data_IF_380196329674
#
_entry.id   IF_380196329674
#
_cell.length_a   1.000
_cell.length_b   1.000
_cell.length_c   1.000
_cell.angle_alpha   90.00
_cell.angle_beta   90.00
_cell.angle_gamma   90.00
#
_symmetry.space_group_name_H-M   'P 1'
#
loop_
_entity.id
_entity.type
_entity.pdbx_description
1 polymer ?
#
# COMPACT_ATOMS: atom_id res chain seq x y z
N UNK A 1 -8.02 4.21 -15.10
CA UNK A 1 -7.65 4.86 -13.93
C UNK A 1 -7.95 4.42 -12.70
N UNK A 2 -7.48 4.01 -12.13
CA UNK A 2 -7.67 3.03 -10.75
C UNK A 2 -6.73 3.25 -9.67
N UNK A 3 -6.32 4.71 -9.37
CA UNK A 3 -5.27 4.97 -8.43
C UNK A 3 -5.73 4.94 -7.07
N UNK A 4 -7.15 4.61 -6.92
CA UNK A 4 -7.12 4.53 -5.18
C UNK A 4 -7.02 3.25 -4.62
N UNK A 5 -7.08 2.17 -5.20
CA UNK A 5 -7.45 0.73 -4.59
C UNK A 5 -5.54 0.43 -3.96
N UNK A 6 -4.77 0.71 -4.76
CA UNK A 6 -3.48 0.41 -3.58
C UNK A 6 -3.18 0.54 -2.22
N UNK A 7 -3.73 2.55 -2.43
CA UNK A 7 -3.32 2.73 -1.06
C UNK A 7 -4.63 2.79 -0.13
N UNK A 8 -5.51 2.41 -0.32
CA UNK A 8 -6.59 1.99 0.51
C UNK A 8 -6.25 0.21 1.43
N UNK A 9 -5.59 -0.40 0.24
CA UNK A 9 -5.29 -1.91 0.96
C UNK A 9 -3.69 -1.44 1.54
N UNK A 10 -3.10 -0.83 0.86
CA UNK A 10 -2.03 -0.37 1.95
C UNK A 10 -2.47 0.03 3.58
N UNK A 11 -3.16 0.89 3.38
CA UNK A 11 -3.45 1.23 4.86
C UNK A 11 -4.06 0.44 5.96
N UNK A 12 -4.87 -0.60 5.37
CA UNK A 12 -5.95 -1.50 5.79
C UNK A 12 -5.07 -2.86 6.03
N UNK A 13 -4.14 -3.12 5.78
CA UNK A 13 -3.03 -4.01 5.74
C UNK A 13 -2.16 -3.55 6.52
N UNK A 14 -1.46 -2.26 6.63
CA UNK A 14 -0.94 -1.78 7.65
C UNK A 14 -1.39 -1.93 9.02
N UNK A 15 -2.74 -1.56 9.13
CA UNK A 15 -4.13 -1.60 10.42
C UNK A 15 -3.64 -3.14 11.19
N UNK A 16 -4.16 -4.07 9.99
CA UNK A 16 -4.26 -6.01 10.10
C UNK A 16 -3.07 -6.15 10.94
N UNK A 17 -1.90 -5.54 9.93
CA UNK A 17 -0.62 -5.86 10.83
C UNK A 17 -0.40 -5.63 12.34
N UNK A 18 -0.71 -4.48 12.56
CA UNK A 18 -0.23 -3.74 13.86
C UNK A 18 -1.50 -4.69 14.76
N UNK A 19 -2.65 -4.97 13.97
CA UNK A 19 -3.23 -5.77 15.00
C UNK A 19 -2.85 -6.78 15.64
N UNK A 20 -1.79 -7.42 14.89
CA UNK A 20 -1.52 -8.90 15.23
C UNK A 20 -0.48 -8.85 15.70
N UNK A 21 -0.22 -7.24 16.45
CA UNK A 21 0.76 -6.94 17.19
C UNK A 21 2.41 -6.93 16.82
N UNK A 22 2.27 -6.19 15.75
CA UNK A 22 3.79 -6.26 14.84
C UNK A 22 3.73 -4.22 14.65
N UNK A 23 5.15 -3.73 15.05
CA UNK A 23 5.15 -2.02 14.58
C UNK A 23 5.57 -2.20 13.20
N UNK A 24 4.50 -1.41 12.50
CA UNK A 24 4.47 -0.72 11.63
C UNK A 24 4.97 0.24 10.78
N UNK A 25 5.25 0.66 10.22
CA UNK A 25 5.46 1.69 9.16
C UNK A 25 4.56 1.85 7.66
N UNK A 26 4.55 2.83 7.57
CA UNK A 26 3.88 3.06 5.90
C UNK A 26 4.75 4.39 5.23
N UNK A 27 6.05 4.43 4.33
CA UNK A 27 6.39 5.22 3.26
C UNK A 27 5.07 5.57 2.12
N UNK A 28 4.43 6.64 2.21
CA UNK A 28 3.84 7.11 0.93
C UNK A 28 4.50 7.61 0.15
N UNK A 29 4.88 6.80 -1.31
CA UNK A 29 5.57 7.34 -1.99
C UNK A 29 4.77 7.85 -3.45
N UNK A 30 3.42 7.77 -3.81
CA UNK A 30 2.75 8.44 -4.37
C UNK A 30 2.85 9.38 -4.53
N UNK A 31 4.19 10.06 -6.07
CA UNK A 31 4.17 11.62 -5.90
C UNK A 31 2.72 12.31 -6.37
N UNK A 32 2.04 11.80 -7.37
CA UNK A 32 1.18 12.01 -7.90
C UNK A 32 -0.21 11.98 -7.40
N UNK A 33 -0.20 11.51 -6.14
CA UNK A 33 -1.68 11.68 -5.44
C UNK A 33 -1.53 10.58 -3.78
N UNK A 34 -0.55 11.64 -3.20
CA UNK A 34 -0.35 11.00 -2.41
C UNK A 34 -1.26 11.16 -0.89
N UNK A 35 -1.69 9.68 -0.83
CA UNK A 35 -3.05 9.65 -0.04
C UNK A 35 -3.30 9.32 1.51
N UNK A 36 -1.89 7.99 1.99
CA UNK A 36 -2.57 8.08 3.24
C UNK A 36 -2.06 9.15 4.32
N UNK A 37 -1.62 10.21 4.52
CA UNK A 37 -1.96 11.20 5.03
C UNK A 37 -3.61 11.94 5.59
N UNK A 38 -4.27 11.69 4.42
CA UNK A 38 -5.66 11.33 4.69
C UNK A 38 -6.13 10.19 5.55
N UNK A 39 -6.02 9.06 4.87
CA UNK A 39 -6.31 7.62 5.11
C UNK A 39 -6.61 7.89 6.85
N UNK A 40 -5.41 8.48 7.51
CA UNK A 40 -4.68 8.23 8.62
C UNK A 40 -5.16 9.79 9.38
N UNK A 41 -5.96 10.25 9.09
CA UNK A 41 -6.20 11.63 9.66
C UNK A 41 -4.99 13.14 10.03
N UNK A 42 -3.92 12.83 9.44
CA UNK A 42 -3.04 13.48 9.52
C UNK A 42 -2.40 14.36 8.92
N UNK A 43 -3.54 14.96 7.87
CA UNK A 43 -3.53 15.83 6.70
C UNK A 43 -2.65 17.22 7.65
N UNK A 44 -2.27 17.93 6.88
CA UNK A 44 -1.33 19.02 7.37
C UNK A 44 -0.42 18.74 8.46
N UNK A 45 0.34 17.44 8.67
CA UNK A 45 1.44 17.19 9.65
C UNK A 45 2.52 17.77 9.23
N UNK A 46 3.18 18.54 9.70
CA UNK A 46 4.75 19.39 9.47
C UNK A 46 5.74 18.58 10.04
N UNK A 47 6.50 17.68 9.13
CA UNK A 47 7.93 16.88 9.93
C UNK A 47 8.77 18.03 10.60
N UNK A 48 9.41 17.75 12.21
CA UNK A 48 10.05 18.17 12.31
C UNK A 48 11.31 17.23 12.03
N UNK A 49 12.82 18.35 11.99
CA UNK A 49 13.82 17.19 11.83
C UNK A 49 14.78 17.58 13.01
N UNK A 50 14.84 16.71 13.66
CA UNK A 50 16.07 16.50 14.65
C UNK A 50 17.80 15.46 14.56
N UNK A 51 18.50 16.56 15.66
CA UNK A 51 19.71 15.75 15.24
C UNK A 51 19.88 14.06 16.39
N UNK A 52 20.09 13.39 15.68
CA UNK A 52 20.49 12.44 15.94
C UNK A 52 21.65 11.70 15.39
N UNK A 53 22.88 11.19 16.44
CA UNK A 53 24.26 10.75 16.25
C UNK A 53 25.21 11.81 15.28
N UNK A 54 24.70 13.10 15.06
CA UNK A 54 25.36 13.71 14.29
C UNK A 54 24.44 14.05 12.72
N UNK A 55 23.21 13.46 12.89
CA UNK A 55 22.97 13.35 11.67
C UNK A 55 21.87 13.83 11.35
N UNK A 56 20.68 14.74 10.65
CA UNK A 56 19.67 15.00 10.51
C UNK A 56 18.30 13.81 10.57
N UNK A 57 17.62 13.92 11.05
CA UNK A 57 16.27 12.62 11.31
C UNK A 57 15.29 13.51 11.11
N UNK A 58 14.48 13.10 9.97
CA UNK A 58 12.98 13.39 10.14
C UNK A 58 11.77 12.51 11.13
N UNK A 59 10.89 13.65 11.62
CA UNK A 59 9.82 12.52 12.60
C UNK A 59 9.06 12.63 11.60
N UNK A 60 8.62 11.20 11.81
CA UNK A 60 7.77 10.33 10.79
C UNK A 60 6.06 10.86 11.97
N UNK A 61 4.88 10.95 11.04
CA UNK A 61 3.88 10.93 11.66
C UNK A 61 3.55 9.98 12.55
N UNK A 62 2.41 9.94 13.81
CA UNK A 62 1.95 8.80 14.20
C UNK A 62 0.43 8.82 14.27
N UNK A 63 -0.25 7.62 13.93
CA UNK A 63 -1.39 7.46 14.05
C UNK A 63 -1.99 6.10 14.08
N UNK A 64 -3.00 5.97 15.27
CA UNK A 64 -3.11 4.43 15.17
C UNK A 64 -1.99 3.64 15.82
N UNK A 65 -1.03 3.86 16.65
CA UNK A 65 0.21 3.24 16.50
C UNK A 65 1.06 2.60 15.41
N UNK A 66 1.06 3.35 14.04
CA UNK A 66 1.80 3.34 12.59
C UNK A 66 2.30 4.83 12.91
N UNK A 67 3.41 4.35 11.96
CA UNK A 67 4.65 5.38 11.95
C UNK A 67 4.29 5.92 10.08
N UNK A 68 3.95 6.92 9.63
CA UNK A 68 3.84 7.47 8.69
C UNK A 68 4.60 8.76 8.31
N UNK A 69 5.66 8.13 6.97
CA UNK A 69 6.01 9.32 6.30
C UNK A 69 5.11 9.25 5.15
N UNK A 70 5.12 10.31 4.67
CA UNK A 70 4.51 10.97 3.13
C UNK A 70 5.04 11.93 2.65
N UNK A 71 5.03 11.47 0.95
CA UNK A 71 5.61 12.89 -0.07
C UNK A 71 4.93 13.70 0.02
N UNK A 72 3.60 13.69 0.51
CA UNK A 72 2.22 14.93 0.63
C UNK A 72 2.88 15.84 1.69
N UNK A 73 3.27 15.27 2.93
CA UNK A 73 3.66 16.09 4.22
C UNK A 73 4.48 17.17 3.46
N UNK A 74 5.30 17.29 2.57
CA UNK A 74 6.20 18.18 1.69
C UNK A 74 5.87 19.11 0.83
N UNK A 75 5.17 18.56 -0.43
CA UNK A 75 4.77 18.84 -1.32
C UNK A 75 2.79 19.70 -1.16
N UNK A 76 2.75 21.11 -1.29
CA UNK A 76 1.52 21.20 -1.56
C UNK A 76 0.35 20.81 -2.65
N UNK A 77 -0.68 20.47 -2.49
CA UNK A 77 -1.33 20.31 -3.77
C UNK A 77 -1.14 21.13 -4.83
N UNK A 78 -0.77 22.38 -4.79
CA UNK A 78 -0.83 23.23 -5.85
C UNK A 78 0.45 23.00 -7.02
N UNK A 79 1.66 22.82 -6.03
CA UNK A 79 3.16 22.90 -6.39
C UNK A 79 3.75 21.07 -7.19
N UNK A 80 2.72 20.27 -6.60
CA UNK A 80 2.61 19.04 -7.18
C UNK A 80 3.21 18.73 -8.68
N UNK A 81 2.26 20.19 -9.57
CA UNK A 81 2.67 19.84 -11.18
C UNK A 81 4.48 20.32 -11.38
N UNK A 82 4.54 20.80 -10.17
CA UNK A 82 6.24 21.47 -10.67
C UNK A 82 7.36 20.84 -10.10
N UNK A 83 6.85 19.56 -9.57
CA UNK A 83 8.00 18.13 -9.11
C UNK A 83 8.35 17.79 -10.36
N UNK A 84 9.03 17.91 -10.93
CA UNK A 84 9.88 16.91 -11.95
C UNK A 84 10.65 15.98 -11.26
N UNK A 85 10.43 14.40 -12.15
CA UNK A 85 11.17 13.58 -12.01
C UNK A 85 12.54 13.48 -10.51
N UNK A 86 14.02 13.97 -10.82
CA UNK A 86 14.46 14.28 -10.32
C UNK A 86 14.30 14.95 -9.02
N UNK A 87 13.54 15.91 -9.10
CA UNK A 87 13.22 16.51 -7.65
C UNK A 87 12.78 15.75 -7.09
N UNK A 88 11.78 14.63 -7.39
CA UNK A 88 10.78 13.84 -6.51
C UNK A 88 11.32 12.79 -6.19
N UNK A 89 12.62 12.03 -7.17
CA UNK A 89 13.61 11.19 -6.51
C UNK A 89 13.85 11.31 -5.42
N UNK A 90 14.95 12.98 -5.56
CA UNK A 90 15.86 13.22 -4.70
C UNK A 90 14.59 13.08 -3.27
N UNK A 91 13.55 13.74 -3.28
CA UNK A 91 12.57 13.60 -1.75
C UNK A 91 12.42 12.75 -1.35
N UNK A 92 11.94 11.71 -2.02
CA UNK A 92 11.74 10.30 -2.30
C UNK A 92 13.02 9.64 -1.40
N UNK A 93 14.49 9.45 -1.87
CA UNK A 93 15.17 9.34 -1.07
C UNK A 93 15.71 9.72 0.30
N UNK A 94 15.37 11.27 0.55
CA UNK A 94 15.53 11.73 1.99
C UNK A 94 14.59 11.52 2.91
N UNK A 95 13.54 10.79 2.49
CA UNK A 95 11.94 10.21 3.50
C UNK A 95 12.69 8.98 3.26
N UNK A 96 12.99 8.08 2.51
CA UNK A 96 13.73 6.75 2.73
C UNK A 96 15.00 6.61 3.69
N UNK A 97 16.11 7.19 3.43
CA UNK A 97 17.01 7.56 4.04
C UNK A 97 17.27 8.25 5.89
N UNK A 98 16.21 9.07 5.67
CA UNK A 98 16.44 10.12 6.93
C UNK A 98 15.10 10.08 7.71
N UNK A 99 14.43 9.29 7.73
CA UNK A 99 13.34 9.59 8.36
C UNK A 99 13.36 8.31 9.61
N UNK A 100 13.48 8.92 10.59
CA UNK A 100 13.33 8.02 12.22
C UNK A 100 12.51 7.24 12.67
N UNK A 101 12.38 6.23 11.26
CA UNK A 101 11.39 4.95 11.73
C UNK A 101 11.59 4.01 13.32
N UNK A 102 12.36 4.34 14.05
CA UNK A 102 12.80 3.48 15.07
C UNK A 102 12.94 1.81 14.46
N UNK A 103 12.71 0.92 15.33
CA UNK A 103 12.58 -0.44 15.33
C UNK A 103 11.02 -0.93 14.89
N UNK A 104 10.64 -1.40 13.56
CA UNK A 104 9.75 -1.92 12.73
C UNK A 104 9.85 -3.19 12.28
N UNK A 105 8.85 -4.04 12.44
CA UNK A 105 8.59 -5.26 12.35
C UNK A 105 8.13 -5.32 10.82
N UNK A 106 7.41 -4.13 10.28
CA UNK A 106 7.23 -4.01 8.42
C UNK A 106 7.29 -2.50 8.35
N UNK A 107 7.68 -2.30 7.19
CA UNK A 107 7.40 -0.79 6.40
C UNK A 107 6.95 -1.59 5.43
N UNK A 108 6.21 -0.92 5.09
CA UNK A 108 5.08 -0.96 4.10
C UNK A 108 5.24 0.08 2.61
N UNK A 109 5.85 0.13 1.88
CA UNK A 109 5.70 1.31 0.63
C UNK A 109 4.34 1.55 -0.39
N UNK A 110 3.79 2.11 0.07
CA UNK A 110 3.00 2.50 -1.04
C UNK A 110 3.29 3.26 -2.54
N UNK A 111 3.53 2.43 -3.52
CA UNK A 111 4.13 3.12 -4.98
C UNK A 111 3.54 4.19 -6.04
N UNK A 112 3.74 4.57 -6.49
CA UNK A 112 3.02 5.26 -7.25
C UNK A 112 2.51 4.19 -8.27
N UNK A 113 1.56 4.65 -8.99
CA UNK A 113 0.86 4.06 -10.20
C UNK A 113 1.53 3.68 -11.19
N UNK A 114 1.59 2.35 -12.24
CA UNK A 114 2.64 2.27 -13.16
C UNK A 114 3.72 1.34 -12.96
N UNK A 115 4.68 1.08 -13.62
CA UNK A 115 5.54 0.75 -13.86
C UNK A 115 7.17 1.58 -14.61
N UNK A 116 6.85 2.73 -14.32
CA UNK A 116 8.05 3.38 -14.88
C UNK A 116 9.59 3.62 -14.19
N UNK A 117 10.53 4.90 -14.88
CA UNK A 117 11.25 4.98 -14.17
C UNK A 117 11.62 5.62 -12.80
N UNK A 118 10.25 5.98 -12.21
CA UNK A 118 9.68 6.43 -11.05
C UNK A 118 9.97 4.96 -10.02
N UNK A 119 9.55 4.33 -10.29
CA UNK A 119 9.34 2.81 -9.34
C UNK A 119 10.47 1.80 -9.50
N UNK A 120 11.15 2.31 -10.36
CA UNK A 120 12.50 1.57 -10.40
C UNK A 120 13.57 2.44 -9.78
N UNK A 121 13.43 3.55 -9.23
CA UNK A 121 14.24 4.88 -8.70
C UNK A 121 13.98 4.36 -7.24
N UNK A 122 12.41 3.80 -7.10
CA UNK A 122 12.40 4.05 -5.24
C UNK A 122 12.78 2.10 -4.62
N UNK A 123 12.61 1.29 -5.86
CA UNK A 123 13.33 -0.35 -5.73
C UNK A 123 14.57 -0.01 -5.24
N UNK A 124 15.17 0.63 -5.94
CA UNK A 124 16.74 0.93 -6.16
C UNK A 124 17.31 1.60 -4.57
N UNK A 125 16.45 1.91 -3.97
CA UNK A 125 16.58 3.12 -2.77
C UNK A 125 16.27 2.23 -1.59
N UNK A 126 15.42 1.30 -1.59
CA UNK A 126 14.62 0.39 -0.41
C UNK A 126 14.95 -0.71 -0.63
N UNK A 127 15.48 -1.68 0.68
CA UNK A 127 15.69 -2.98 0.72
C UNK A 127 14.36 -3.73 0.30
N UNK A 128 13.61 -4.12 -0.76
CA UNK A 128 12.34 -4.55 -0.37
C UNK A 128 12.25 -6.40 -0.40
N UNK A 129 12.21 -6.81 0.59
CA UNK A 129 11.90 -8.12 0.57
C UNK A 129 10.81 -8.66 -0.04
N UNK A 130 9.86 -8.39 -0.17
CA UNK A 130 8.94 -8.80 -1.20
C UNK A 130 7.50 -7.55 -1.83
N UNK A 131 7.40 -7.86 -2.66
CA UNK A 131 6.29 -6.97 -3.67
C UNK A 131 4.74 -7.62 -3.15
N UNK A 132 3.36 -7.14 -3.32
CA UNK A 132 2.10 -7.39 -3.05
C UNK A 132 1.69 -6.90 -4.39
N UNK A 133 0.58 -7.59 -5.06
CA UNK A 133 0.25 -6.67 -6.32
C UNK A 133 -1.07 -6.52 -5.50
N UNK A 134 -1.68 -5.20 -6.32
CA UNK A 134 -3.12 -5.35 -5.77
C UNK A 134 -4.17 -4.94 -7.17
N UNK A 135 -5.10 -5.28 -7.67
CA UNK A 135 -6.05 -5.20 -8.75
C UNK A 135 -7.03 -5.49 -8.37
N UNK A 136 -8.26 -5.28 -9.54
CA UNK A 136 -9.29 -5.50 -9.59
C UNK A 136 -9.97 -6.61 -10.30
N UNK A 137 -11.13 -7.20 -10.51
CA UNK A 137 -11.61 -8.44 -11.27
C UNK A 137 -11.62 -8.07 -13.05
N UNK A 138 -11.37 -7.02 -13.35
CA UNK A 138 -11.72 -6.76 -14.50
C UNK A 138 -10.27 -7.21 -15.41
N UNK A 139 -10.20 -7.39 -17.10
CA UNK A 139 -9.25 -8.01 -17.70
C UNK A 139 -8.48 -7.04 -17.86
N UNK A 140 -8.74 -5.56 -17.95
CA UNK A 140 -7.78 -4.59 -18.27
C UNK A 140 -6.93 -3.70 -16.77
N UNK A 141 -7.61 -4.43 -15.58
CA UNK A 141 -6.73 -4.54 -14.16
C UNK A 141 -5.70 -5.58 -14.18
N UNK A 142 -6.23 -7.21 -15.23
CA UNK A 142 -5.17 -8.41 -14.90
C UNK A 142 -3.98 -8.08 -15.95
N UNK A 143 -4.00 -7.08 -17.02
CA UNK A 143 -3.30 -6.91 -17.73
C UNK A 143 -2.13 -5.63 -16.82
N UNK A 144 -2.25 -4.97 -16.02
CA UNK A 144 -0.97 -4.40 -15.20
C UNK A 144 -0.99 -5.32 -13.80
N UNK A 145 -2.03 -6.14 -14.00
CA UNK A 145 -0.86 -7.30 -12.68
C UNK A 145 0.17 -8.24 -13.69
N UNK A 146 0.26 -8.14 -14.65
CA UNK A 146 0.98 -9.23 -15.59
C UNK A 146 2.15 -7.91 -16.02
N UNK A 147 2.13 -6.87 -16.11
CA UNK A 147 3.56 -6.00 -15.96
C UNK A 147 3.95 -5.81 -14.79
N UNK A 148 2.99 -5.68 -13.41
CA UNK A 148 3.85 -5.44 -12.26
C UNK A 148 4.70 -6.88 -12.20
N UNK A 149 3.88 -7.68 -12.07
CA UNK A 149 4.53 -9.24 -11.86
C UNK A 149 6.10 -9.20 -12.53
N UNK A 150 5.91 -9.32 -14.02
CA UNK A 150 7.10 -9.16 -15.06
C UNK A 150 8.40 -7.96 -14.69
N UNK A 151 7.79 -6.56 -13.68
CA UNK A 151 8.96 -5.87 -13.50
C UNK A 151 9.10 -6.33 -12.10
N UNK A 152 8.95 -7.23 -11.16
CA UNK A 152 9.29 -7.81 -10.30
C UNK A 152 10.55 -8.95 -10.09
N UNK A 153 9.62 -9.69 -11.19
CA UNK A 153 10.71 -10.61 -11.67
C UNK A 153 11.87 -10.72 -12.36
N UNK A 154 11.66 -9.25 -13.03
CA UNK A 154 12.79 -8.92 -14.12
C UNK A 154 14.40 -9.41 -13.03
N UNK A 155 14.92 -9.68 -14.13
CA UNK A 155 16.84 -9.80 -13.15
C UNK A 155 17.32 -9.02 -12.38
N UNK A 156 17.19 -7.51 -13.22
CA UNK A 156 17.38 -6.53 -12.71
C UNK A 156 16.92 -5.99 -11.06
N UNK A 157 15.63 -6.26 -11.07
CA UNK A 157 14.91 -6.24 -10.27
C UNK A 157 14.94 -6.89 -8.78
N UNK A 158 14.93 -8.29 -9.18
CA UNK A 158 14.33 -9.33 -8.70
C UNK A 158 13.56 -9.39 -7.70
N UNK A 159 13.13 -9.11 -7.06
CA UNK A 159 12.57 -9.22 -6.00
C UNK A 159 11.02 -9.64 -5.83
N UNK A 160 11.18 -10.92 -4.56
CA UNK A 160 9.74 -11.50 -4.57
C UNK A 160 8.57 -11.32 -4.51
N UNK A 161 7.70 -11.90 -5.11
CA UNK A 161 6.06 -11.42 -5.12
C UNK A 161 5.80 -12.19 -4.32
N UNK A 162 5.38 -11.57 -3.28
CA UNK A 162 4.52 -12.31 -2.57
C UNK A 162 3.37 -13.05 -2.72
N UNK A 163 2.33 -12.42 -3.82
CA UNK A 163 1.13 -12.34 -4.02
C UNK A 163 0.19 -11.62 -4.41
N UNK A 164 -1.11 -11.81 -4.80
CA UNK A 164 -1.88 -11.05 -5.89
C UNK A 164 -3.05 -11.03 -4.55
N UNK A 165 -3.72 -9.63 -4.42
CA UNK A 165 -4.77 -9.14 -3.68
C UNK A 165 -6.18 -8.66 -4.70
N UNK A 166 -6.96 -9.46 -5.23
CA UNK A 166 -8.14 -9.01 -5.67
C UNK A 166 -9.36 -7.99 -5.19
N UNK A 167 -9.02 -6.87 -4.98
CA UNK A 167 -9.75 -5.10 -4.37
C UNK A 167 -11.16 -5.47 -5.20
N UNK A 168 -12.11 -4.82 -4.59
CA UNK A 168 -13.61 -4.58 -4.97
C UNK A 168 -13.97 -6.02 -5.91
N UNK A 169 -14.16 -7.27 -5.11
CA UNK A 169 -14.18 -8.38 -5.93
C UNK A 169 -15.95 -8.82 -5.83
N UNK A 170 -16.97 -8.64 -4.91
CA UNK A 170 -18.07 -8.19 -4.96
C UNK A 170 -18.68 -7.56 -4.29
N UNK A 171 -19.71 -6.71 -4.73
CA UNK A 171 -20.63 -5.83 -3.76
C UNK A 171 -21.74 -7.13 -3.25
N UNK A 172 -22.12 -7.12 -1.80
CA UNK A 172 -22.91 -7.70 -1.04
C UNK A 172 -24.17 -6.28 -0.30
N UNK A 173 -25.44 -5.77 -0.80
CA UNK A 173 -26.29 -4.84 -0.14
C UNK A 173 -26.78 -5.69 0.96
N UNK A 174 -26.77 -4.66 2.08
CA UNK A 174 -27.34 -4.81 3.38
C UNK A 174 -28.87 -5.89 3.33
N UNK A 175 -29.73 -4.95 2.23
CA UNK A 175 -30.79 -5.76 2.43
C UNK A 175 -30.85 -7.24 1.60
N UNK A 176 -29.78 -7.66 1.33
CA UNK A 176 -30.11 -8.60 0.31
C UNK A 176 -28.10 -9.93 0.87
N UNK A 177 -27.99 -9.35 2.23
CA UNK A 177 -26.64 -10.52 2.86
C UNK A 177 -26.09 -12.08 2.28
N UNK A 178 -26.74 -12.50 1.57
CA UNK A 178 -26.70 -13.96 1.13
C UNK A 178 -26.17 -13.37 -0.91
N UNK A 179 -26.42 -12.66 -0.87
CA UNK A 179 -26.10 -12.32 -2.46
C UNK A 179 -25.01 -11.49 -2.44
N UNK A 180 -24.06 -12.13 -3.77
CA UNK A 180 -23.08 -11.17 -4.18
C UNK A 180 -22.99 -11.14 -5.90
N UNK A 181 -22.92 -9.21 -6.07
CA UNK A 181 -22.71 -8.84 -7.13
C UNK A 181 -21.30 -8.33 -7.82
N UNK A 182 -21.18 -9.08 -8.58
CA UNK A 182 -20.00 -8.82 -9.45
C UNK A 182 -19.95 -8.03 -9.81
N UNK A 183 -19.82 -6.29 -9.51
CA UNK A 183 -19.97 -5.37 -10.37
C UNK A 183 -18.82 -5.22 -11.21
N UNK A 184 -17.25 -5.53 -10.79
CA UNK A 184 -16.10 -5.18 -11.62
C UNK A 184 -15.59 -6.52 -12.37
N UNK A 185 -17.03 -7.74 -12.53
CA UNK A 185 -15.99 -9.08 -13.04
C UNK A 185 -15.78 -9.86 -11.97
N UNK A 186 -15.32 -11.12 -12.33
CA UNK A 186 -15.02 -12.24 -11.63
C UNK A 186 -14.28 -13.04 -11.51
N UNK A 187 -12.83 -12.83 -10.30
CA UNK A 187 -12.08 -13.83 -9.90
C UNK A 187 -10.73 -13.71 -11.13
N UNK A 188 -10.84 -12.52 -11.92
CA UNK A 188 -9.51 -12.07 -12.79
C UNK A 188 -8.32 -12.32 -12.41
N UNK A 189 -8.01 -11.72 -11.06
CA UNK A 189 -6.65 -11.63 -10.82
C UNK A 189 -6.46 -13.35 -10.21
N UNK A 190 -7.22 -13.68 -9.35
CA UNK A 190 -7.09 -15.11 -8.80
C UNK A 190 -6.72 -15.87 -9.73
N UNK A 191 -7.35 -15.66 -10.90
CA UNK A 191 -7.38 -17.02 -12.56
C UNK A 191 -6.27 -16.48 -12.77
N UNK A 192 -5.04 -15.27 -13.14
CA UNK A 192 -4.18 -14.99 -13.37
C UNK A 192 -3.27 -15.53 -12.64
N UNK A 193 -3.21 -15.60 -11.00
CA UNK A 193 -2.59 -15.97 -9.62
C UNK A 193 -2.11 -17.57 -10.20
N UNK A 194 -3.07 -18.29 -10.05
CA UNK A 194 -3.42 -19.53 -10.26
C UNK A 194 -2.91 -20.10 -12.05
N UNK A 195 -3.14 -19.36 -12.73
CA UNK A 195 -2.01 -19.37 -14.33
C UNK A 195 -0.57 -19.08 -14.08
N UNK A 196 0.07 -18.72 -13.22
CA UNK A 196 1.21 -18.11 -13.69
C UNK A 196 1.94 -18.37 -12.43
N UNK A 197 1.84 -18.81 -11.59
CA UNK A 197 2.18 -19.61 -10.28
C UNK A 197 2.79 -18.42 -9.35
N UNK A 198 1.53 -17.39 -8.92
CA UNK A 198 1.42 -16.47 -8.41
C UNK A 198 0.59 -16.86 -7.05
N UNK A 199 0.91 -16.62 -5.85
CA UNK A 199 0.35 -16.57 -4.90
C UNK A 199 -1.04 -15.83 -4.37
N UNK A 200 -1.93 -16.53 -4.42
CA UNK A 200 -3.57 -15.52 -3.98
C UNK A 200 -3.50 -15.12 -2.79
N UNK A 201 -3.67 -13.89 -1.86
CA UNK A 201 -3.59 -13.60 -1.11
C UNK A 201 -5.10 -13.61 -0.41
N UNK A 202 -5.70 -13.26 -1.08
CA UNK A 202 -7.13 -12.92 -0.98
C UNK A 202 -7.99 -12.19 -1.52
N UNK A 203 -9.46 -11.81 -1.34
CA UNK A 203 -10.09 -10.78 -2.29
C UNK A 203 -10.77 -9.72 -1.02
N UNK A 204 -10.79 -8.53 -1.55
CA UNK A 204 -11.86 -7.77 -0.74
C UNK A 204 -12.94 -7.70 -1.17
N UNK A 205 -14.58 -7.18 -0.54
CA UNK A 205 -15.17 -6.48 -1.17
C UNK A 205 -15.00 -5.42 -1.47
N UNK A 206 -16.69 -4.78 -1.84
CA UNK A 206 -16.66 -3.34 -2.25
C UNK A 206 -17.91 -3.09 -0.86
N UNK A 207 -17.33 -2.10 0.45
CA UNK A 207 -18.03 -1.96 1.19
C UNK A 207 -17.86 -0.24 1.84
N UNK A 208 -18.59 -0.01 1.70
CA UNK A 208 -18.98 1.46 2.23
C UNK A 208 -17.95 2.05 3.53
N UNK A 209 -18.03 1.21 4.84
CA UNK A 209 -17.45 1.53 5.53
C UNK A 209 -15.52 1.91 5.46
N UNK A 210 -15.21 1.09 4.28
CA UNK A 210 -13.59 1.09 3.93
C UNK A 210 -13.52 2.50 3.29
N UNK A 211 -14.28 2.87 2.14
CA UNK A 211 -14.61 4.42 1.91
C UNK A 211 -14.58 5.66 3.13
N UNK A 212 -16.04 5.54 3.66
CA UNK A 212 -16.00 6.03 4.58
C UNK A 212 -14.89 6.15 5.65
N UNK A 213 -14.69 5.27 5.94
CA UNK A 213 -12.98 5.10 7.35
C UNK A 213 -11.70 5.72 6.42
N UNK A 214 -11.75 5.89 5.27
CA UNK A 214 -10.76 6.17 4.78
C UNK A 214 -10.75 8.00 4.55
N UNK A 215 -12.36 8.36 4.37
CA UNK A 215 -12.27 9.68 4.17
C UNK A 215 -12.52 10.65 5.98
N UNK A 216 -12.75 9.29 6.56
CA UNK A 216 -12.59 9.69 8.21
C UNK A 216 -11.50 10.30 8.74
N UNK A 217 -10.26 9.52 8.19
CA UNK A 217 -8.50 9.28 8.83
C UNK A 217 -9.15 8.05 9.23
N UNK A 218 -9.62 7.18 9.89
CA UNK A 218 -9.77 6.25 10.60
C UNK A 218 -9.85 4.99 9.51
N UNK A 219 -8.92 4.00 8.88
CA UNK A 219 -8.83 3.26 8.05
C UNK A 219 -9.82 1.74 8.56
N UNK A 220 -10.96 1.12 7.80
CA UNK A 220 -12.10 -0.12 8.59
C UNK A 220 -11.13 -1.04 9.01
N UNK A 221 -10.35 -1.49 8.57
CA UNK A 221 -9.50 -2.78 9.41
C UNK A 221 -9.60 -2.24 11.21
N UNK A 222 -9.23 -1.02 11.72
CA UNK A 222 -9.57 -0.83 13.04
C UNK A 222 -10.49 -0.06 13.52
N UNK A 223 -11.51 -0.26 12.81
CA UNK A 223 -13.21 -0.48 13.06
C UNK A 223 -14.25 -0.92 12.73
N UNK A 224 -14.48 -1.39 11.79
CA UNK A 224 -15.08 -2.46 10.93
C UNK A 224 -14.54 -3.94 11.31
N UNK A 225 -15.25 -4.92 12.40
CA UNK A 225 -14.53 -6.17 12.74
C UNK A 225 -14.69 -6.91 10.94
N UNK A 226 -16.07 -7.01 10.40
CA UNK A 226 -15.79 -7.34 8.77
C UNK A 226 -14.67 -7.81 8.19
N UNK A 227 -14.22 -6.12 8.31
CA UNK A 227 -13.24 -5.81 6.56
C UNK A 227 -12.16 -6.09 7.95
N UNK A 228 -11.58 -5.57 9.00
CA UNK A 228 -10.59 -6.47 9.76
C UNK A 228 -10.58 -7.91 9.67
N UNK A 229 -11.54 -8.84 9.65
CA UNK A 229 -11.00 -10.38 9.14
C UNK A 229 -10.41 -10.56 7.99
N UNK A 230 -10.82 -9.81 6.50
CA UNK A 230 -10.56 -9.71 5.23
C UNK A 230 -9.04 -9.72 5.41
N UNK A 231 -8.45 -8.62 5.87
CA UNK A 231 -7.27 -7.73 5.76
C UNK A 231 -6.81 -8.97 7.32
N UNK A 232 -6.99 -9.10 7.83
CA UNK A 232 -6.17 -10.15 8.89
C UNK A 232 -5.88 -11.42 8.26
N UNK A 233 -6.65 -12.24 7.37
CA UNK A 233 -6.35 -13.50 6.47
C UNK A 233 -5.95 -13.27 5.03
N UNK A 234 -5.27 -11.98 4.65
CA UNK A 234 -4.22 -11.68 3.76
C UNK A 234 -2.91 -11.19 4.58
N UNK A 235 -3.04 -10.40 5.69
CA UNK A 235 -1.87 -10.37 6.49
C UNK A 235 -1.20 -11.57 6.93
N UNK A 236 -1.84 -12.31 7.59
CA UNK A 236 -1.27 -13.94 7.71
C UNK A 236 -1.18 -14.62 6.61
N UNK A 237 -1.26 -14.63 5.54
CA UNK A 237 -0.37 -15.10 4.45
C UNK A 237 0.27 -14.18 3.82
N UNK A 238 0.38 -12.91 4.06
CA UNK A 238 1.11 -11.84 3.60
C UNK A 238 2.94 -12.20 4.41
N UNK A 239 2.58 -12.27 5.48
CA UNK A 239 3.67 -12.43 6.80
C UNK A 239 4.39 -13.66 6.45
N UNK A 240 3.41 -15.38 5.91
CA UNK A 240 3.79 -16.01 6.18
C UNK A 240 4.92 -16.32 4.37
N UNK A 241 4.22 -15.66 3.79
CA UNK A 241 5.49 -15.60 2.62
C UNK A 241 6.82 -14.76 2.95
N UNK A 242 6.82 -13.42 3.17
CA UNK A 242 7.76 -12.69 3.49
C UNK A 242 8.65 -13.40 4.58
N UNK A 243 8.47 -14.14 5.51
CA UNK A 243 8.82 -14.46 5.95
C UNK A 243 10.07 -16.39 5.71
N UNK A 244 9.09 -17.04 4.62
CA UNK A 244 9.75 -18.01 4.05
C UNK A 244 10.82 -17.17 2.61
N UNK A 245 10.62 -16.09 2.31
CA UNK A 245 11.43 -15.42 1.61
C UNK A 245 12.93 -15.01 2.29
N UNK A 246 13.27 -14.65 3.78
CA UNK A 246 14.09 -14.15 4.44
C UNK A 246 15.15 -15.08 5.08
#
# INVERSE_FOLDING_TARGET
MLFRSKSTVTANLAVALRNMGYRVGILDADIYGPSQPKMFGVEGYLPDAVQEEGTDRIVPAESMDIRLMSIGFFIKPTDALLWRGAMAVSALKQMIHQTKWGTLDFLLADLPPGTGDIHLSIIGELKIDAAVIVSTPQQVAVADVVRGVEMFRNENVNIPVAGVIENMAWFTPEELPENRYYIFGKGGARRYAEENGVDFLGEIPIVQSIMEGSDEGRPAAGIDPRVEKWYREIAEKTVEKVMKSC
#
